data_IF_808386921190
#
_entry.id   IF_808386921190
#
_cell.length_a   1.000
_cell.length_b   1.000
_cell.length_c   1.000
_cell.angle_alpha   90.00
_cell.angle_beta   90.00
_cell.angle_gamma   90.00
#
_symmetry.space_group_name_H-M   'P 1'
#
loop_
_entity.id
_entity.type
_entity.pdbx_description
1 polymer ?
#
# COMPACT_ATOMS: atom_id res chain seq x y z
N UNK A 1 7.64 -16.17 -57.98
CA UNK A 1 6.58 -15.19 -57.35
C UNK A 1 5.94 -15.84 -56.08
N UNK A 2 5.98 -14.70 -54.57
CA UNK A 2 5.60 -14.73 -53.63
C UNK A 2 6.28 -16.12 -52.52
N UNK A 3 7.17 -14.92 -51.89
CA UNK A 3 7.71 -15.93 -50.87
C UNK A 3 6.63 -16.66 -49.63
N UNK A 4 7.02 -17.76 -49.13
CA UNK A 4 6.52 -18.21 -47.72
C UNK A 4 6.61 -17.06 -46.56
N UNK A 5 5.55 -16.22 -46.32
CA UNK A 5 5.86 -15.89 -44.90
C UNK A 5 5.21 -16.66 -43.96
N UNK A 6 5.56 -17.88 -43.12
CA UNK A 6 4.97 -18.25 -41.82
C UNK A 6 5.77 -16.48 -40.92
N UNK A 7 4.81 -16.21 -40.35
CA UNK A 7 5.30 -15.77 -38.96
C UNK A 7 4.13 -15.79 -38.18
N UNK A 8 4.72 -16.91 -37.53
CA UNK A 8 3.82 -16.72 -36.00
C UNK A 8 4.33 -16.07 -34.79
N UNK A 9 3.27 -15.08 -34.80
CA UNK A 9 3.36 -14.01 -33.39
C UNK A 9 3.01 -14.75 -32.61
N UNK A 10 3.98 -15.15 -31.60
CA UNK A 10 4.12 -15.10 -30.17
C UNK A 10 3.95 -14.25 -29.21
N UNK A 11 2.89 -13.24 -29.49
CA UNK A 11 2.42 -12.37 -28.48
C UNK A 11 2.68 -12.80 -26.98
N UNK A 12 3.59 -13.10 -26.52
CA UNK A 12 4.02 -12.89 -25.13
C UNK A 12 3.46 -11.97 -24.43
N UNK A 13 2.08 -12.14 -23.67
CA UNK A 13 1.57 -11.37 -22.85
C UNK A 13 2.46 -11.57 -21.77
N UNK A 14 3.74 -10.44 -21.50
CA UNK A 14 3.96 -10.00 -20.01
C UNK A 14 2.40 -9.44 -18.91
N UNK A 15 1.79 -9.95 -18.87
CA UNK A 15 0.81 -9.79 -17.86
C UNK A 15 1.85 -9.62 -16.53
N UNK A 16 2.59 -8.52 -16.30
CA UNK A 16 3.24 -8.34 -15.00
C UNK A 16 1.87 -7.57 -13.83
N UNK A 17 0.89 -8.75 -13.86
CA UNK A 17 0.16 -8.22 -12.81
C UNK A 17 1.48 -7.85 -11.62
N UNK A 18 1.04 -6.28 -11.60
CA UNK A 18 1.64 -6.20 -10.14
C UNK A 18 0.71 -6.98 -9.27
N UNK A 19 1.45 -7.94 -8.67
CA UNK A 19 1.27 -8.84 -7.49
C UNK A 19 1.11 -7.80 -6.37
N UNK A 20 0.22 -7.02 -5.86
CA UNK A 20 0.18 -7.00 -4.64
C UNK A 20 -1.22 -5.58 -4.56
N UNK A 21 -2.02 -5.75 -5.44
CA UNK A 21 -3.14 -5.08 -5.39
C UNK A 21 -4.26 -5.96 -4.27
N UNK A 22 -4.09 -6.99 -4.48
CA UNK A 22 -5.06 -8.25 -3.33
C UNK A 22 -4.63 -8.10 -2.06
N UNK A 23 -3.65 -7.47 -1.70
CA UNK A 23 -3.55 -7.41 -0.40
C UNK A 23 -3.32 -6.01 0.76
N UNK A 24 -2.65 -4.78 -0.04
CA UNK A 24 -3.03 -3.57 0.69
C UNK A 24 -4.17 -2.81 1.12
N UNK A 25 -5.45 -3.17 0.20
CA UNK A 25 -6.60 -2.56 0.89
C UNK A 25 -7.21 -4.10 1.88
N UNK A 26 -6.48 -4.98 1.76
CA UNK A 26 -7.40 -6.24 2.53
C UNK A 26 -6.48 -5.76 4.02
N UNK A 27 -5.16 -5.34 4.30
CA UNK A 27 -4.44 -5.21 5.06
C UNK A 27 -5.31 -3.68 5.93
N UNK A 28 -5.65 -2.87 5.12
CA UNK A 28 -6.36 -1.67 5.23
C UNK A 28 -7.20 -1.96 6.12
N UNK A 29 -8.54 -2.99 5.24
CA UNK A 29 -10.07 -3.09 5.77
C UNK A 29 -9.80 -4.16 7.11
N UNK A 30 -8.60 -4.97 7.14
CA UNK A 30 -8.49 -6.01 8.71
C UNK A 30 -8.20 -5.19 9.69
N UNK A 31 -7.40 -4.11 9.66
CA UNK A 31 -7.18 -3.37 10.67
C UNK A 31 -6.45 -1.91 10.81
N UNK A 32 -6.27 -1.51 9.81
CA UNK A 32 -6.02 0.12 9.83
C UNK A 32 -6.99 0.60 9.69
N UNK A 33 -8.20 0.86 8.98
CA UNK A 33 -9.43 1.30 8.71
C UNK A 33 -10.26 1.58 9.92
N UNK A 34 -10.05 1.15 11.22
CA UNK A 34 -10.55 1.15 12.56
C UNK A 34 -10.69 2.86 13.20
N UNK A 35 -9.27 3.09 12.58
CA UNK A 35 -8.40 4.62 13.63
C UNK A 35 -8.51 5.34 11.76
N UNK A 36 -8.17 4.89 10.62
CA UNK A 36 -7.59 5.51 9.39
C UNK A 36 -8.89 6.30 8.58
N UNK A 37 -9.97 5.48 8.89
CA UNK A 37 -11.36 5.67 7.96
C UNK A 37 -11.60 7.19 8.12
N UNK A 38 -11.77 7.23 9.56
CA UNK A 38 -12.63 8.30 10.55
C UNK A 38 -11.86 9.44 10.91
N UNK A 39 -10.35 9.02 11.29
CA UNK A 39 -9.07 9.74 12.01
C UNK A 39 -9.30 9.71 13.45
N UNK A 40 -9.57 8.83 14.07
CA UNK A 40 -9.74 8.32 15.66
C UNK A 40 -8.47 9.06 15.83
N UNK A 41 -8.88 9.46 17.36
CA UNK A 41 -7.81 9.75 18.02
C UNK A 41 -6.53 10.55 17.29
N UNK A 42 -6.92 10.94 16.24
CA UNK A 42 -5.77 12.24 15.20
C UNK A 42 -5.15 11.57 14.34
N UNK A 43 -5.43 10.12 13.77
CA UNK A 43 -5.04 9.20 13.11
C UNK A 43 -4.79 9.96 11.77
N UNK A 44 -3.91 10.00 10.85
CA UNK A 44 -3.77 10.77 9.62
C UNK A 44 -5.25 9.50 8.54
N UNK A 45 -6.51 10.45 7.98
CA UNK A 45 -7.20 9.75 7.53
C UNK A 45 -7.40 9.05 6.10
N UNK A 46 -7.40 7.91 5.87
CA UNK A 46 -6.77 7.41 4.42
C UNK A 46 -6.98 8.41 3.02
N UNK A 47 -6.68 7.93 1.95
CA UNK A 47 -6.90 9.57 0.88
C UNK A 47 -7.01 10.79 1.22
N UNK A 48 -6.20 11.22 2.38
CA UNK A 48 -6.58 12.96 2.80
C UNK A 48 -4.89 13.07 2.40
N UNK A 49 -4.87 13.62 0.96
CA UNK A 49 -3.14 13.86 0.60
C UNK A 49 -2.70 14.83 1.51
N UNK A 50 -3.24 16.38 2.10
CA UNK A 50 -3.19 16.52 2.75
C UNK A 50 -2.61 16.20 4.23
N UNK A 51 -3.00 15.60 4.65
CA UNK A 51 -2.60 15.01 6.04
C UNK A 51 -1.42 13.90 5.90
N UNK A 52 -0.97 13.54 4.52
CA UNK A 52 -0.25 12.20 3.86
C UNK A 52 1.14 12.87 3.38
N UNK A 53 0.72 14.13 2.96
CA UNK A 53 2.16 15.04 2.09
C UNK A 53 3.56 14.69 3.29
N UNK A 54 2.99 15.69 4.23
CA UNK A 54 4.24 16.09 5.24
C UNK A 54 4.90 13.92 6.24
N UNK A 55 3.78 13.44 5.92
CA UNK A 55 4.21 11.99 6.56
C UNK A 55 4.98 11.56 5.52
N UNK A 56 4.60 11.77 4.38
CA UNK A 56 5.47 11.06 2.98
C UNK A 56 6.68 11.64 2.78
N UNK A 57 6.94 13.26 3.30
CA UNK A 57 8.01 13.95 3.08
C UNK A 57 9.53 12.82 4.62
N UNK A 58 8.70 12.52 5.15
CA UNK A 58 9.98 11.52 6.17
C UNK A 58 10.44 10.59 5.83
N UNK A 59 9.35 10.05 4.57
CA UNK A 59 11.09 8.96 4.12
C UNK A 59 9.58 7.40 4.15
N UNK A 60 9.76 6.43 3.41
CA UNK A 60 9.04 5.39 4.00
C UNK A 60 9.63 4.43 5.32
N UNK A 61 10.78 4.76 5.05
CA UNK A 61 11.32 3.42 6.57
C UNK A 61 10.91 4.35 7.55
N UNK A 62 10.89 5.57 7.90
CA UNK A 62 10.60 6.23 9.23
C UNK A 62 9.04 6.03 9.10
N UNK A 63 8.27 5.93 8.30
CA UNK A 63 6.86 5.34 8.52
C UNK A 63 6.65 4.16 9.02
N UNK A 64 7.29 3.26 8.58
CA UNK A 64 7.56 1.78 8.54
C UNK A 64 7.84 1.55 10.15
N UNK A 65 8.86 2.55 10.48
CA UNK A 65 9.17 2.35 12.04
C UNK A 65 8.04 2.75 12.77
N UNK A 66 7.59 3.82 12.68
CA UNK A 66 6.50 4.23 12.90
C UNK A 66 5.49 3.78 13.44
N UNK A 67 4.92 2.30 12.31
CA UNK A 67 4.06 1.27 12.46
C UNK A 67 4.28 0.26 13.69
N UNK A 68 6.02 0.11 13.23
CA UNK A 68 6.66 -1.27 13.67
C UNK A 68 6.49 -1.27 15.54
N UNK A 69 6.47 0.45 15.63
CA UNK A 69 6.93 0.44 17.23
C UNK A 69 6.12 1.20 17.78
N UNK A 70 4.69 1.87 16.92
CA UNK A 70 4.39 2.41 17.41
C UNK A 70 4.12 3.96 17.88
N UNK A 71 3.35 4.80 17.51
CA UNK A 71 3.44 6.02 17.91
C UNK A 71 2.18 6.99 18.35
N UNK A 72 2.12 7.70 19.33
CA UNK A 72 0.91 8.47 19.86
C UNK A 72 0.12 7.48 19.97
N UNK A 73 -1.33 7.21 19.92
CA UNK A 73 -2.59 6.72 19.85
C UNK A 73 -2.33 5.22 18.99
N UNK A 74 -1.36 5.08 17.97
CA UNK A 74 -1.25 4.27 17.18
C UNK A 74 -0.34 3.21 18.12
N UNK A 75 -1.33 1.62 17.97
CA UNK A 75 -0.14 0.56 18.33
C UNK A 75 0.47 -0.07 17.98
N UNK A 76 1.94 -0.33 18.56
CA UNK A 76 3.00 -1.22 17.79
C UNK A 76 2.47 -2.57 16.60
N UNK A 77 2.46 -2.38 15.57
CA UNK A 77 2.37 -3.22 14.56
C UNK A 77 0.62 -3.11 14.01
N UNK A 78 0.77 -1.40 14.10
CA UNK A 78 -1.67 -0.92 13.58
C UNK A 78 -2.55 -1.59 13.56
N UNK A 79 -2.64 -2.84 14.71
CA UNK A 79 -3.68 -3.85 14.98
C UNK A 79 -3.37 -5.09 13.74
N UNK A 80 -1.90 -4.91 12.99
CA UNK A 80 -1.80 -6.22 12.18
C UNK A 80 -1.01 -7.33 12.88
N UNK A 81 -0.85 -8.58 12.93
CA UNK A 81 -0.85 -9.50 13.71
C UNK A 81 0.60 -10.41 13.16
N UNK A 82 0.14 -10.33 11.64
CA UNK A 82 0.72 -11.27 10.27
C UNK A 82 1.65 -10.37 9.79
N UNK A 83 1.50 -9.07 9.63
CA UNK A 83 1.72 -8.09 8.60
C UNK A 83 2.85 -8.73 8.76
N UNK A 84 3.85 -8.42 7.55
CA UNK A 84 5.31 -8.45 6.96
C UNK A 84 5.72 -6.28 7.13
N UNK A 85 6.95 -6.31 6.79
CA UNK A 85 7.61 -4.57 6.46
C UNK A 85 6.89 -4.55 5.21
N UNK A 86 6.69 -5.55 4.32
CA UNK A 86 6.55 -5.01 2.19
C UNK A 86 5.11 -4.75 3.11
N UNK A 87 4.37 -5.49 3.72
CA UNK A 87 2.41 -5.17 3.55
C UNK A 87 2.62 -4.23 4.47
N UNK A 88 3.16 -3.83 5.39
CA UNK A 88 3.00 -2.19 6.07
C UNK A 88 3.40 -1.13 5.19
N UNK A 89 4.51 -1.23 3.91
CA UNK A 89 4.58 -0.08 3.20
C UNK A 89 3.47 0.19 2.18
N UNK A 90 2.92 -1.89 1.83
CA UNK A 90 1.60 -1.67 0.89
C UNK A 90 0.31 -0.82 1.24
N UNK A 91 0.39 -0.90 2.72
CA UNK A 91 -0.71 -0.49 3.55
C UNK A 91 -0.17 0.95 3.73
N UNK A 92 0.63 1.78 4.08
CA UNK A 92 0.95 3.15 3.80
C UNK A 92 1.16 3.59 2.43
N UNK A 93 1.07 2.65 1.31
CA UNK A 93 1.10 3.58 -0.19
C UNK A 93 0.35 3.46 -0.51
N UNK A 94 -1.73 2.64 -0.05
CA UNK A 94 -2.64 2.33 -0.33
C UNK A 94 -3.10 3.88 0.64
N UNK A 95 -3.05 4.00 1.96
CA UNK A 95 -3.98 4.91 2.69
C UNK A 95 -2.85 6.28 2.22
N UNK A 96 -1.86 6.39 1.27
CA UNK A 96 -1.15 7.65 1.34
C UNK A 96 -1.93 8.52 -0.37
N UNK A 97 -2.23 6.91 -0.96
CA UNK A 97 -2.75 7.67 -2.57
C UNK A 97 -4.41 8.72 -2.70
N UNK A 98 -4.34 9.65 -2.74
CA UNK A 98 -5.53 10.27 -3.00
C UNK A 98 -6.40 9.70 -4.06
N UNK A 99 -7.35 9.91 -3.60
CA UNK A 99 -8.52 9.12 -4.32
C UNK A 99 -10.19 10.05 -4.23
#
# INVERSE_FOLDING_TARGET
>A
MKKLLAMTAVAALTMSVNVSAQEAEAIFNKACTVCHSMGVAGAPKAHNAAEWEPRLAKGMDTLLHSVKTGLNAMPPGGMCTDCTDEDYKAAIEFMSKAQ
#
